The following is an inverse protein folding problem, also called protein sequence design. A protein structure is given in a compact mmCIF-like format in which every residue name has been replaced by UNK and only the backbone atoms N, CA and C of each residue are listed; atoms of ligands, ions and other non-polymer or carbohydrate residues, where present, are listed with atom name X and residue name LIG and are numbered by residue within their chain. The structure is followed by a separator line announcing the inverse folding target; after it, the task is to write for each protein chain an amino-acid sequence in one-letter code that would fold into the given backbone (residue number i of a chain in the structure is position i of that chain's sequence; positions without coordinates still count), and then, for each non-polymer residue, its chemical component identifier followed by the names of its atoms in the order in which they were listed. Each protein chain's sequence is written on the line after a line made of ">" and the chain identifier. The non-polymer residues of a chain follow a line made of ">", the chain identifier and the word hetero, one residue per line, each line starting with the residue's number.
data_IF_181663741884
#
_entry.id   IF_181663741884
#
_cell.length_a   1.000
_cell.length_b   1.000
_cell.length_c   1.000
_cell.angle_alpha   90.00
_cell.angle_beta   90.00
_cell.angle_gamma   90.00
#
_symmetry.space_group_name_H-M   'P 1'
#
loop_
_entity.id
_entity.type
_entity.pdbx_description
1 polymer ?
#
# COMPACT_ATOMS: atom_id res chain seq x y z
N UNK A 1 -17.08 -27.33 -10.08
CA UNK A 1 -17.23 -25.85 -8.99
C UNK A 1 -16.04 -25.37 -9.23
N UNK A 2 -15.32 -24.93 -9.74
CA UNK A 2 -13.81 -24.54 -9.16
C UNK A 2 -13.74 -23.09 -8.79
N UNK A 3 -13.57 -22.44 -7.94
CA UNK A 3 -13.55 -21.57 -6.55
C UNK A 3 -13.09 -20.15 -7.52
N UNK A 4 -14.09 -19.38 -7.83
CA UNK A 4 -14.24 -17.99 -8.34
C UNK A 4 -13.44 -17.73 -7.40
N UNK A 5 -11.83 -16.48 -7.88
CA UNK A 5 -11.52 -15.60 -7.45
C UNK A 5 -10.44 -16.06 -6.13
N UNK A 6 -9.28 -17.50 -6.27
CA UNK A 6 -8.19 -17.08 -5.86
C UNK A 6 -7.40 -16.67 -6.93
N UNK A 7 -6.20 -15.43 -6.65
CA UNK A 7 -5.67 -14.96 -7.68
C UNK A 7 -4.10 -15.77 -6.77
N UNK A 8 -3.97 -16.72 -7.40
CA UNK A 8 -2.61 -17.51 -7.28
C UNK A 8 -1.43 -16.38 -8.19
N UNK A 9 -0.79 -15.86 -7.05
CA UNK A 9 0.11 -14.90 -7.55
C UNK A 9 0.93 -15.61 -7.86
N UNK A 10 1.19 -17.16 -7.38
CA UNK A 10 2.41 -17.95 -7.90
C UNK A 10 2.44 -18.36 -9.17
N UNK A 11 1.45 -18.09 -9.97
CA UNK A 11 1.83 -17.98 -11.66
C UNK A 11 1.34 -16.85 -12.14
N UNK A 12 1.23 -15.94 -11.58
CA UNK A 12 1.34 -14.49 -12.22
C UNK A 12 2.67 -13.61 -12.35
N UNK A 13 3.12 -13.91 -13.65
CA UNK A 13 4.39 -12.70 -13.13
C UNK A 13 3.99 -11.41 -12.69
N UNK A 14 4.20 -11.20 -11.69
CA UNK A 14 3.73 -9.79 -10.59
C UNK A 14 5.15 -9.06 -10.42
N UNK A 15 4.71 -7.75 -10.51
CA UNK A 15 5.61 -6.50 -9.89
C UNK A 15 6.85 -7.56 -8.64
N UNK A 16 7.74 -7.72 -9.45
CA UNK A 16 9.25 -8.43 -8.36
C UNK A 16 9.34 -6.95 -8.32
N UNK A 17 9.66 -6.33 -6.49
CA UNK A 17 10.43 -5.56 -6.06
C UNK A 17 11.33 -6.29 -5.90
N UNK A 18 12.43 -5.41 -6.40
CA UNK A 18 14.10 -5.62 -6.29
C UNK A 18 14.87 -6.36 -5.21
N UNK A 19 14.20 -5.67 -4.28
CA UNK A 19 14.93 -5.18 -2.78
C UNK A 19 14.69 -6.72 -2.23
N UNK A 20 13.27 -7.31 -2.64
CA UNK A 20 12.86 -8.47 -1.72
C UNK A 20 13.69 -9.30 -2.50
N UNK A 21 13.61 -9.62 -3.87
CA UNK A 21 14.09 -10.39 -4.67
C UNK A 21 15.83 -10.70 -4.15
N UNK A 22 16.40 -9.48 -4.63
CA UNK A 22 17.98 -9.80 -3.46
C UNK A 22 18.10 -10.09 -2.00
N UNK A 23 16.89 -9.65 -1.36
CA UNK A 23 17.22 -10.66 -0.35
C UNK A 23 16.88 -12.40 0.46
N UNK A 24 15.88 -12.23 -0.81
CA UNK A 24 15.64 -13.98 -0.83
C UNK A 24 16.26 -14.77 -1.61
N UNK A 25 17.82 -14.00 -2.50
CA UNK A 25 19.06 -14.59 -3.12
C UNK A 25 19.94 -15.16 -2.00
N UNK A 26 20.10 -14.01 -1.02
CA UNK A 26 21.03 -14.04 0.38
C UNK A 26 20.50 -15.56 1.06
N UNK A 27 19.07 -15.58 1.23
CA UNK A 27 18.53 -16.25 2.52
C UNK A 27 18.73 -17.65 1.20
N UNK A 28 18.48 -17.62 0.13
CA UNK A 28 19.02 -19.23 -0.64
C UNK A 28 20.25 -19.96 -0.22
N UNK A 29 21.09 -18.99 0.01
CA UNK A 29 22.50 -19.21 0.28
C UNK A 29 22.49 -20.62 1.70
N UNK A 30 22.31 -19.84 2.98
CA UNK A 30 21.94 -20.73 3.60
C UNK A 30 21.27 -22.07 3.96
N UNK A 31 19.53 -21.45 2.94
CA UNK A 31 19.52 -23.31 2.93
C UNK A 31 19.68 -23.94 2.08
N UNK A 32 20.30 -23.86 0.82
CA UNK A 32 21.39 -24.99 0.75
C UNK A 32 22.36 -25.47 1.22
N UNK A 33 23.13 -24.52 2.25
CA UNK A 33 23.97 -24.48 2.69
C UNK A 33 23.48 -25.87 4.21
N UNK A 34 22.75 -25.40 4.87
CA UNK A 34 22.93 -25.43 6.44
C UNK A 34 21.08 -26.20 6.47
N UNK A 35 19.96 -26.18 5.73
CA UNK A 35 19.04 -26.81 5.70
C UNK A 35 18.63 -28.16 6.11
N UNK A 36 20.04 -29.00 6.05
CA UNK A 36 20.15 -30.49 6.59
C UNK A 36 19.62 -31.50 5.13
N UNK A 37 19.81 -32.54 5.36
CA UNK A 37 19.62 -34.17 4.23
C UNK A 37 18.40 -34.09 4.86
N UNK A 38 17.33 -34.95 3.81
CA UNK A 38 16.08 -35.59 3.78
C UNK A 38 16.09 -37.01 4.46
N UNK A 39 17.42 -37.78 4.47
CA UNK A 39 16.82 -39.05 4.04
C UNK A 39 17.82 -39.81 5.26
N UNK A 40 18.75 -39.48 5.83
CA UNK A 40 19.85 -40.69 6.42
C UNK A 40 20.37 -39.30 7.96
N UNK A 41 19.14 -38.43 8.72
CA UNK A 41 19.99 -37.99 9.69
C UNK A 41 19.91 -38.63 10.97
N UNK A 42 21.00 -38.69 11.90
CA UNK A 42 19.76 -39.35 13.15
C UNK A 42 19.31 -38.19 13.96
N UNK A 43 18.43 -39.23 14.99
CA UNK A 43 17.41 -38.65 15.76
C UNK A 43 18.14 -37.08 16.57
N UNK A 44 17.73 -36.20 16.31
CA UNK A 44 18.21 -34.92 17.03
C UNK A 44 19.78 -33.83 15.82
N UNK A 45 19.83 -34.32 14.89
CA UNK A 45 20.43 -34.10 12.98
C UNK A 45 19.96 -32.65 12.81
N UNK A 46 17.88 -32.87 12.83
CA UNK A 46 16.62 -31.73 12.55
C UNK A 46 16.87 -30.90 13.62
N UNK A 47 16.90 -30.94 14.84
CA UNK A 47 16.90 -29.50 15.56
C UNK A 47 18.14 -29.23 15.64
N UNK A 48 19.41 -29.46 14.95
CA UNK A 48 21.04 -28.90 14.80
C UNK A 48 21.14 -28.06 13.43
N UNK A 49 20.12 -28.54 12.65
CA UNK A 49 19.86 -27.88 11.35
C UNK A 49 18.91 -27.32 11.44
N UNK A 50 17.60 -27.20 11.96
CA UNK A 50 16.71 -25.81 12.16
C UNK A 50 17.41 -24.74 13.30
N UNK A 51 18.43 -24.79 14.15
CA UNK A 51 18.90 -23.78 14.91
C UNK A 51 20.16 -22.97 13.84
N UNK A 52 20.81 -24.03 13.33
CA UNK A 52 21.85 -23.71 12.16
C UNK A 52 21.13 -22.59 11.20
N UNK A 53 20.19 -23.22 10.48
CA UNK A 53 19.02 -22.27 9.47
C UNK A 53 18.94 -21.13 9.83
N UNK A 54 18.28 -21.19 11.21
CA UNK A 54 17.62 -19.81 12.12
C UNK A 54 18.62 -18.80 12.71
N UNK A 55 19.74 -19.65 12.90
CA UNK A 55 20.70 -18.65 13.08
C UNK A 55 21.46 -17.69 11.66
N UNK A 56 21.74 -18.21 10.86
CA UNK A 56 21.60 -17.84 9.33
C UNK A 56 21.20 -16.93 9.19
N UNK A 57 19.89 -16.89 9.02
CA UNK A 57 18.64 -16.47 8.11
C UNK A 57 18.97 -15.15 9.20
N UNK A 58 18.28 -15.01 10.62
CA UNK A 58 18.80 -13.57 11.72
C UNK A 58 20.36 -12.97 11.29
N UNK A 59 21.15 -13.17 11.24
CA UNK A 59 22.43 -13.03 10.55
C UNK A 59 22.31 -12.25 9.37
N UNK A 60 21.75 -12.77 8.27
CA UNK A 60 21.32 -12.49 7.31
C UNK A 60 20.32 -11.02 7.61
N UNK A 61 19.19 -11.45 8.49
CA UNK A 61 18.60 -10.20 8.23
C UNK A 61 19.31 -8.83 9.22
N UNK A 62 20.06 -9.04 9.91
CA UNK A 62 20.56 -8.31 11.23
C UNK A 62 21.87 -7.65 9.87
N UNK A 63 22.18 -8.01 9.04
CA UNK A 63 23.65 -7.62 8.38
C UNK A 63 22.67 -6.18 6.90
N UNK A 64 21.50 -7.11 6.95
CA UNK A 64 20.86 -6.08 6.32
C UNK A 64 19.99 -5.18 6.60
N UNK A 65 19.78 -4.89 8.05
CA UNK A 65 18.98 -4.02 8.57
C UNK A 65 20.55 -2.92 9.06
N UNK A 66 21.67 -3.63 9.38
CA UNK A 66 22.62 -2.46 8.92
C UNK A 66 23.43 -1.38 7.57
N UNK A 67 22.73 -2.39 6.49
CA UNK A 67 23.05 -1.78 5.67
C UNK A 67 21.87 -0.67 4.92
N UNK A 68 21.05 -1.03 5.43
CA UNK A 68 19.48 0.22 5.83
C UNK A 68 20.13 1.31 6.49
N UNK A 69 20.26 1.43 7.71
CA UNK A 69 20.76 1.90 8.82
C UNK A 69 22.10 2.96 7.84
N UNK A 70 22.94 2.30 7.03
CA UNK A 70 23.73 3.21 6.22
C UNK A 70 23.29 3.53 5.12
N UNK A 71 22.31 3.20 4.77
CA UNK A 71 21.53 4.02 3.68
C UNK A 71 20.88 5.62 4.53
N UNK A 72 19.84 4.93 5.14
CA UNK A 72 19.77 5.87 6.40
C UNK A 72 20.45 7.54 6.45
N UNK A 73 21.64 6.76 7.16
CA UNK A 73 22.50 7.95 7.00
C UNK A 73 23.19 8.73 5.68
N UNK A 74 23.34 7.89 4.81
CA UNK A 74 24.01 8.85 3.33
C UNK A 74 22.40 9.53 2.88
N UNK A 75 21.36 9.18 3.02
CA UNK A 75 20.21 10.21 2.46
C UNK A 75 20.15 11.19 3.07
N UNK A 76 19.97 10.83 4.56
CA UNK A 76 20.27 12.32 5.63
C UNK A 76 21.58 13.42 5.13
N UNK A 77 22.19 12.58 4.79
CA UNK A 77 23.63 13.69 4.49
C UNK A 77 23.64 14.44 3.01
N UNK A 78 22.58 14.14 2.08
CA UNK A 78 22.59 13.97 0.93
C UNK A 78 23.21 13.32 -0.14
N UNK A 79 23.51 12.71 0.59
CA UNK A 79 24.93 11.86 -0.34
C UNK A 79 24.11 9.96 -0.50
N UNK A 80 23.22 10.00 -0.67
CA UNK A 80 22.41 8.60 -0.68
C UNK A 80 22.80 7.53 -1.94
N UNK A 81 23.49 7.67 -3.23
CA UNK A 81 24.14 7.88 -4.08
C UNK A 81 25.34 6.30 -3.93
N UNK A 82 26.20 6.98 -2.91
CA UNK A 82 27.11 6.64 -2.32
C UNK A 82 26.75 5.51 -0.93
N UNK A 83 25.35 5.18 -0.56
CA UNK A 83 25.38 4.19 0.10
C UNK A 83 25.61 3.12 -0.56
N UNK A 84 26.22 1.62 0.29
CA UNK A 84 26.40 0.38 0.04
C UNK A 84 25.44 -0.33 -0.76
N UNK A 85 23.94 0.22 -0.34
CA UNK A 85 22.63 -0.47 -0.19
C UNK A 85 21.93 -0.41 -1.92
N UNK A 86 22.22 0.94 -1.93
CA UNK A 86 21.73 1.50 -3.35
C UNK A 86 22.58 0.80 -4.53
N UNK A 87 23.86 1.19 -4.24
CA UNK A 87 24.74 -0.08 -5.21
C UNK A 87 24.57 -1.50 -5.43
N UNK A 88 24.25 -2.21 -4.07
CA UNK A 88 23.39 -3.56 -4.83
C UNK A 88 22.40 -3.55 -5.23
N UNK A 89 21.33 -2.64 -4.98
CA UNK A 89 19.75 -2.44 -4.95
C UNK A 89 19.70 -1.21 -5.28
N UNK A 90 19.49 -0.58 -7.02
CA UNK A 90 19.54 0.69 -7.50
C UNK A 90 18.10 1.04 -7.33
N UNK A 91 17.09 0.09 -7.36
CA UNK A 91 15.89 0.69 -6.88
C UNK A 91 15.16 0.84 -5.91
N UNK A 92 15.97 0.40 -5.05
CA UNK A 92 15.83 1.34 -3.67
C UNK A 92 14.99 2.51 -3.34
N UNK A 93 13.94 2.64 -2.50
CA UNK A 93 13.51 3.77 -1.95
C UNK A 93 13.79 4.16 -0.95
N UNK A 94 13.34 5.32 -0.71
CA UNK A 94 13.45 5.86 0.92
C UNK A 94 13.68 5.25 1.89
N UNK A 95 13.99 4.87 2.99
CA UNK A 95 13.30 4.74 4.53
C UNK A 95 13.25 5.62 5.30
N UNK A 96 12.32 5.37 5.38
CA UNK A 96 12.17 6.92 7.13
C UNK A 96 12.89 5.85 8.44
N UNK A 97 12.56 4.90 8.65
CA UNK A 97 12.64 4.19 9.94
C UNK A 97 13.79 2.99 10.07
N UNK A 98 14.50 2.76 10.65
CA UNK A 98 15.20 1.79 10.96
C UNK A 98 14.39 0.52 11.15
N UNK A 99 15.00 -0.64 10.03
CA UNK A 99 13.86 -1.86 10.03
C UNK A 99 14.58 -2.68 11.23
N UNK A 100 13.92 -3.64 12.32
CA UNK A 100 14.51 -4.36 13.12
C UNK A 100 14.33 -5.59 12.64
N UNK A 101 15.18 -6.04 11.57
CA UNK A 101 15.02 -7.15 10.65
C UNK A 101 15.39 -8.38 11.59
N UNK A 102 15.87 -8.46 12.16
CA UNK A 102 15.88 -9.63 12.94
C UNK A 102 15.38 -10.19 13.65
N UNK A 103 14.57 -9.29 14.74
CA UNK A 103 13.23 -9.39 15.29
C UNK A 103 12.61 -9.52 14.44
N UNK A 104 12.23 -9.39 13.43
CA UNK A 104 10.63 -9.27 12.86
C UNK A 104 10.94 -10.98 12.20
N UNK A 105 11.88 -11.05 11.84
CA UNK A 105 12.57 -12.48 11.36
C UNK A 105 11.92 -13.70 12.25
N UNK A 106 12.47 -13.47 13.82
CA UNK A 106 12.08 -14.13 14.51
C UNK A 106 10.33 -14.58 14.86
N UNK A 107 9.60 -13.44 14.83
CA UNK A 107 8.52 -13.56 15.06
C UNK A 107 7.66 -14.03 13.55
N UNK A 108 8.16 -13.95 12.35
CA UNK A 108 8.02 -14.38 11.37
C UNK A 108 8.04 -15.99 11.31
N UNK A 109 9.30 -16.09 11.60
CA UNK A 109 9.51 -17.45 12.05
C UNK A 109 9.26 -18.71 12.92
N UNK A 110 8.17 -17.90 14.10
CA UNK A 110 7.76 -18.70 15.14
C UNK A 110 6.26 -18.78 14.17
N UNK A 111 5.80 -18.08 13.71
CA UNK A 111 4.40 -18.11 13.06
C UNK A 111 4.40 -19.20 11.71
N UNK A 112 5.39 -19.44 10.67
CA UNK A 112 5.43 -19.40 9.35
C UNK A 112 6.46 -20.74 9.01
N UNK A 113 7.66 -21.08 10.51
CA UNK A 113 8.51 -22.20 10.65
C UNK A 113 8.68 -21.96 9.21
N UNK A 114 9.51 -21.03 9.20
CA UNK A 114 11.01 -20.52 7.70
C UNK A 114 11.79 -21.30 7.84
N UNK A 115 12.30 -21.56 9.33
CA UNK A 115 13.64 -22.11 8.95
C UNK A 115 13.32 -23.79 9.02
N UNK A 116 12.74 -24.20 9.81
CA UNK A 116 12.07 -25.61 9.25
C UNK A 116 11.81 -26.45 8.38
N UNK A 117 11.52 -25.49 7.26
CA UNK A 117 11.71 -26.24 5.95
C UNK A 117 12.76 -27.04 5.64
N UNK A 118 12.57 -28.03 4.62
CA UNK A 118 13.95 -28.62 4.09
C UNK A 118 13.79 -28.67 2.16
N UNK A 119 12.65 -28.76 1.75
CA UNK A 119 12.23 -28.75 0.34
C UNK A 119 11.81 -27.73 -0.12
N UNK A 120 11.87 -26.45 0.64
CA UNK A 120 11.04 -24.95 0.47
C UNK A 120 11.71 -23.91 0.80
N UNK A 121 12.76 -23.25 -0.15
CA UNK A 121 13.72 -22.04 0.67
C UNK A 121 12.84 -20.84 0.63
N UNK A 122 13.03 -19.91 1.66
CA UNK A 122 12.09 -18.85 2.07
C UNK A 122 11.59 -17.91 0.40
N UNK A 123 10.77 -17.62 0.44
CA UNK A 123 9.81 -17.47 -0.46
C UNK A 123 9.76 -15.94 -0.67
N UNK A 124 9.47 -15.10 -1.79
CA UNK A 124 9.47 -13.69 -1.93
C UNK A 124 7.83 -13.53 -0.67
N UNK A 125 7.07 -14.23 -0.67
CA UNK A 125 5.88 -13.73 0.48
C UNK A 125 6.68 -13.99 1.78
N UNK A 126 7.41 -14.85 1.83
CA UNK A 126 8.03 -14.91 3.62
C UNK A 126 8.91 -13.24 3.81
N UNK A 127 9.47 -12.91 2.78
CA UNK A 127 10.20 -11.58 3.08
C UNK A 127 9.65 -10.48 3.20
N UNK A 128 8.57 -10.69 2.15
CA UNK A 128 7.48 -9.69 2.00
C UNK A 128 6.95 -9.57 3.71
N UNK A 129 6.64 -10.22 4.01
CA UNK A 129 6.06 -10.43 5.26
C UNK A 129 7.03 -9.96 6.94
N UNK A 130 8.46 -10.70 6.76
CA UNK A 130 8.86 -10.24 7.24
C UNK A 130 9.41 -8.23 7.04
N UNK A 131 9.26 -8.34 6.26
CA UNK A 131 9.41 -6.61 5.94
C UNK A 131 8.43 -5.62 6.85
N UNK A 132 7.28 -6.42 6.39
CA UNK A 132 5.43 -5.86 6.83
C UNK A 132 5.92 -5.91 8.52
N UNK A 133 6.57 -6.85 8.96
CA UNK A 133 6.67 -7.10 10.77
C UNK A 133 7.28 -5.89 11.01
N UNK A 134 8.83 -5.83 10.31
CA UNK A 134 9.76 -4.79 10.83
C UNK A 134 8.98 -3.00 10.60
N UNK A 135 8.39 -3.12 9.32
CA UNK A 135 7.73 -1.83 9.54
C UNK A 135 6.61 -1.17 10.57
N UNK A 136 5.92 -2.05 10.95
CA UNK A 136 4.90 -2.32 11.92
C UNK A 136 5.72 -2.08 13.34
N UNK A 137 6.78 -2.64 13.69
CA UNK A 137 7.50 -2.83 14.59
C UNK A 137 8.36 -1.34 14.79
N UNK A 138 9.05 -1.11 13.57
CA UNK A 138 9.33 0.53 13.78
C UNK A 138 8.79 1.37 14.07
N UNK A 139 7.49 1.72 13.35
CA UNK A 139 6.74 2.67 13.84
C UNK A 139 5.69 2.52 15.03
N UNK A 140 5.82 1.52 15.61
CA UNK A 140 5.06 1.47 16.84
C UNK A 140 6.25 1.35 17.87
N UNK A 141 7.71 1.30 18.02
CA UNK A 141 8.65 1.76 19.08
C UNK A 141 9.29 2.75 18.44
N UNK A 142 8.95 4.34 17.53
CA UNK A 142 9.76 4.59 17.03
C UNK A 142 9.67 5.80 17.79
N UNK A 143 10.41 6.71 17.74
CA UNK A 143 10.97 7.97 18.86
C UNK A 143 9.36 9.15 18.60
N UNK A 144 8.72 9.16 17.41
CA UNK A 144 7.80 9.75 17.38
C UNK A 144 6.25 8.87 17.22
N UNK A 145 5.94 9.02 17.80
CA UNK A 145 4.15 7.98 17.54
C UNK A 145 3.64 8.36 16.12
N UNK A 146 3.57 7.20 16.27
CA UNK A 146 2.21 6.90 14.47
C UNK A 146 1.28 8.03 15.02
N UNK A 147 1.20 8.63 13.97
CA UNK A 147 -0.69 9.32 13.86
C UNK A 147 -1.30 8.99 12.61
N UNK A 148 -1.05 8.27 11.76
CA UNK A 148 -1.90 8.17 10.67
C UNK A 148 -1.46 7.06 10.20
N UNK A 149 -2.75 6.16 9.80
CA UNK A 149 -2.57 4.94 9.22
C UNK A 149 -3.60 5.03 7.73
N UNK A 150 -3.10 5.12 6.58
CA UNK A 150 -3.79 4.75 5.31
C UNK A 150 -3.94 3.80 4.87
N UNK A 151 -4.77 3.28 5.05
CA UNK A 151 -5.59 2.31 3.24
C UNK A 151 -5.88 2.94 2.07
N UNK A 152 -5.24 1.51 1.42
CA UNK A 152 -5.87 1.67 -0.24
C UNK A 152 -7.18 0.93 0.18
N UNK A 153 -8.40 1.88 -0.76
CA UNK A 153 -9.72 1.38 -0.62
C UNK A 153 -10.03 -0.30 -1.43
N UNK A 154 -10.10 -0.15 -2.54
CA UNK A 154 -10.28 -1.59 -3.26
C UNK A 154 -8.48 -2.95 -2.79
N UNK A 155 -8.88 -4.43 -2.39
CA UNK A 155 -8.29 -5.31 -2.47
C UNK A 155 -7.70 -5.32 -1.23
N UNK A 156 -7.84 -4.17 -0.21
CA UNK A 156 -7.06 -3.78 0.99
C UNK A 156 -8.21 -3.55 2.00
N UNK A 157 -9.54 -3.12 2.01
CA UNK A 157 -10.27 -2.55 2.71
C UNK A 157 -11.55 -3.71 2.61
N UNK A 158 -11.63 -3.70 1.41
CA UNK A 158 -13.00 -4.78 0.86
C UNK A 158 -12.67 -5.51 -0.62
N UNK A 159 -13.17 -6.18 -0.94
CA UNK A 159 -13.05 -7.13 -2.45
C UNK A 159 -13.16 -5.77 -3.19
N UNK A 160 -13.05 -5.95 -4.51
CA UNK A 160 -12.95 -5.26 -5.92
C UNK A 160 -14.46 -4.87 -6.34
N UNK A 161 -14.21 -3.21 -5.88
CA UNK A 161 -16.09 -2.58 -5.95
C UNK A 161 -17.04 -2.87 -5.10
N UNK A 162 -16.39 -3.56 -3.74
CA UNK A 162 -17.13 -3.87 -2.56
C UNK A 162 -17.21 -3.25 -1.88
N UNK A 163 -18.35 -3.31 -0.48
CA UNK A 163 -18.61 -2.08 0.76
C UNK A 163 -17.53 -2.86 1.73
N UNK A 164 -17.68 -1.92 3.13
CA UNK A 164 -17.24 -2.31 4.30
C UNK A 164 -18.65 -2.75 4.90
N UNK A 165 -18.87 -3.95 4.81
CA UNK A 165 -20.11 -4.55 5.50
C UNK A 165 -20.05 -4.68 7.00
N UNK A 166 -21.07 -4.84 7.97
CA UNK A 166 -21.34 -4.66 9.87
C UNK A 166 -20.39 -5.56 9.80
N UNK A 167 -20.26 -6.88 9.25
CA UNK A 167 -19.81 -8.04 10.00
C UNK A 167 -18.26 -8.01 9.88
N UNK A 168 -17.30 -7.19 8.84
CA UNK A 168 -16.39 -7.39 8.16
C UNK A 168 -15.36 -7.31 9.25
N UNK A 169 -14.33 -8.46 9.21
CA UNK A 169 -13.40 -8.57 10.05
C UNK A 169 -11.83 -7.66 10.13
N UNK A 170 -12.48 -6.20 9.23
CA UNK A 170 -11.74 -5.20 9.38
C UNK A 170 -12.00 -4.26 10.46
N UNK A 171 -13.25 -4.26 10.63
CA UNK A 171 -13.87 -3.06 11.81
C UNK A 171 -12.80 -3.01 12.97
N UNK A 172 -13.28 -3.89 13.86
CA UNK A 172 -12.40 -4.28 15.07
C UNK A 172 -11.11 -3.38 15.15
N UNK A 173 -10.50 -4.08 13.89
CA UNK A 173 -8.70 -3.21 13.87
C UNK A 173 -8.32 -1.79 13.41
N UNK A 174 -9.87 -1.60 12.51
CA UNK A 174 -9.79 0.28 12.21
C UNK A 174 -10.27 0.55 13.38
N UNK A 175 -10.89 -0.08 14.57
CA UNK A 175 -11.36 0.79 16.18
C UNK A 175 -10.36 0.89 17.07
N UNK A 176 -9.73 -0.10 16.58
CA UNK A 176 -8.45 -0.46 17.30
C UNK A 176 -7.51 0.64 17.38
N UNK A 177 -7.12 0.94 16.15
CA UNK A 177 -5.90 2.24 15.43
C UNK A 177 -6.81 3.21 16.31
N UNK A 178 -8.49 3.92 16.01
CA UNK A 178 -9.00 5.13 16.93
C UNK A 178 -8.81 5.03 18.03
N UNK A 179 -8.87 3.90 18.48
CA UNK A 179 -8.72 3.93 20.44
C UNK A 179 -7.14 4.54 20.53
N UNK A 180 -6.48 4.00 19.80
CA UNK A 180 -5.67 4.43 19.78
C UNK A 180 -4.83 5.98 19.67
N UNK A 181 -5.34 6.81 19.37
CA UNK A 181 -5.53 8.09 18.87
C UNK A 181 -4.81 8.24 17.21
N UNK A 182 -4.79 7.20 16.92
CA UNK A 182 -4.68 7.24 15.34
C UNK A 182 -5.15 7.70 14.59
N UNK A 183 -5.19 8.17 13.20
CA UNK A 183 -5.96 8.63 12.27
C UNK A 183 -5.83 7.36 11.57
N UNK A 184 -7.52 7.35 10.49
CA UNK A 184 -7.13 6.59 9.63
C UNK A 184 -7.82 7.25 8.12
N UNK A 185 -6.91 6.95 7.18
CA UNK A 185 -6.97 7.90 6.30
C UNK A 185 -7.09 7.03 4.70
N UNK A 186 -8.51 6.50 4.13
CA UNK A 186 -8.68 5.67 3.24
C UNK A 186 -8.24 6.63 1.83
N UNK A 187 -7.62 5.93 1.11
CA UNK A 187 -7.43 6.51 -0.24
C UNK A 187 -7.62 5.58 -1.41
N UNK A 188 -8.46 6.40 -2.03
CA UNK A 188 -9.21 5.31 -3.01
C UNK A 188 -9.07 6.29 -4.67
N UNK A 189 -8.80 5.55 -5.91
CA UNK A 189 -9.15 5.82 -7.25
C UNK A 189 -10.53 6.32 -7.65
N UNK A 190 -11.63 6.15 -6.75
CA UNK A 190 -12.89 6.44 -6.89
C UNK A 190 -12.92 8.12 -6.23
N UNK A 191 -12.98 8.60 -7.33
CA UNK A 191 -13.59 10.35 -7.32
C UNK A 191 -14.86 10.53 -7.45
N UNK A 192 -15.29 11.37 -6.47
CA UNK A 192 -16.77 12.00 -6.56
C UNK A 192 -16.96 13.34 -5.60
N UNK A 193 -16.69 14.13 -6.80
CA UNK A 193 -17.08 15.50 -6.50
C UNK A 193 -18.20 16.31 -5.94
N UNK A 194 -19.37 15.57 -5.37
CA UNK A 194 -20.25 15.95 -4.45
C UNK A 194 -19.86 16.01 -3.28
N UNK A 195 -20.27 16.93 -2.83
CA UNK A 195 -19.62 17.57 -1.14
C UNK A 195 -20.10 16.91 -0.21
N UNK A 196 -21.23 16.20 -0.65
CA UNK A 196 -21.47 15.65 0.68
C UNK A 196 -21.06 14.08 1.41
N UNK A 197 -19.92 13.90 0.20
CA UNK A 197 -19.56 12.49 0.59
C UNK A 197 -20.66 11.28 0.27
N UNK A 198 -21.67 11.55 -0.04
CA UNK A 198 -22.71 10.22 0.11
C UNK A 198 -22.10 9.00 -0.18
N UNK A 199 -21.60 9.15 -1.30
CA UNK A 199 -20.98 7.92 -2.15
C UNK A 199 -19.89 6.96 -1.37
N UNK A 200 -19.16 7.86 -0.86
CA UNK A 200 -18.16 7.47 0.01
C UNK A 200 -18.60 6.38 1.54
N UNK A 201 -19.75 7.30 1.91
CA UNK A 201 -20.37 7.22 3.37
C UNK A 201 -21.19 5.44 2.76
N UNK A 202 -21.79 5.05 1.58
CA UNK A 202 -22.30 4.18 1.01
C UNK A 202 -21.31 2.60 1.23
N UNK A 203 -19.85 2.97 0.61
CA UNK A 203 -19.01 2.16 0.56
C UNK A 203 -18.78 1.54 1.95
N UNK A 204 -18.70 2.50 3.09
CA UNK A 204 -18.23 2.67 4.17
C UNK A 204 -19.12 2.43 5.09
N UNK A 205 -20.44 2.21 5.30
CA UNK A 205 -21.67 1.98 5.83
C UNK A 205 -21.25 1.34 7.20
N UNK A 206 -20.67 0.48 7.04
CA UNK A 206 -20.60 -0.76 8.14
C UNK A 206 -19.14 -0.23 8.94
N UNK A 207 -18.63 0.45 8.81
CA UNK A 207 -17.45 0.93 9.40
C UNK A 207 -18.26 2.35 10.17
N UNK A 208 -18.76 3.17 9.87
CA UNK A 208 -19.01 4.38 10.01
C UNK A 208 -20.62 3.97 10.98
N UNK A 209 -21.02 3.26 11.13
CA UNK A 209 -22.36 2.92 11.85
C UNK A 209 -21.02 1.85 13.35
N UNK A 210 -20.30 1.87 12.82
CA UNK A 210 -19.67 0.92 14.09
C UNK A 210 -18.93 2.18 15.07
N UNK A 211 -18.52 2.99 14.10
CA UNK A 211 -17.90 4.58 14.92
C UNK A 211 -19.05 4.98 15.80
N UNK A 212 -20.16 4.91 15.27
CA UNK A 212 -21.48 6.03 15.83
C UNK A 212 -21.06 5.19 17.36
N UNK A 213 -22.01 3.90 17.17
CA UNK A 213 -22.55 3.15 17.97
C UNK A 213 -21.57 2.91 19.09
N UNK A 214 -20.37 2.82 19.14
CA UNK A 214 -19.12 2.12 20.04
C UNK A 214 -19.19 3.48 20.96
N UNK A 215 -19.03 2.73 22.14
CA UNK A 215 -18.72 3.37 23.61
C UNK A 215 -17.17 3.30 23.92
N UNK A 216 -16.40 2.80 23.23
CA UNK A 216 -15.41 2.48 23.29
C UNK A 216 -14.40 3.47 22.28
N UNK A 217 -14.93 4.40 22.07
CA UNK A 217 -13.72 5.48 21.68
C UNK A 217 -14.57 6.88 22.18
N UNK A 218 -13.69 8.16 22.41
CA UNK A 218 -13.78 8.95 22.51
C UNK A 218 -14.66 9.97 21.63
N UNK A 219 -15.34 10.92 21.50
CA UNK A 219 -15.47 12.17 20.37
C UNK A 219 -14.68 12.52 19.43
N UNK A 220 -13.44 12.83 19.97
CA UNK A 220 -12.49 12.86 19.41
C UNK A 220 -11.83 12.41 18.45
N UNK A 221 -11.87 10.74 19.19
CA UNK A 221 -11.01 9.71 18.24
C UNK A 221 -12.01 9.18 17.40
N UNK A 222 -13.83 9.21 17.62
CA UNK A 222 -14.46 9.41 16.37
C UNK A 222 -14.65 9.99 15.42
N UNK A 223 -13.76 10.84 15.43
CA UNK A 223 -13.45 12.09 14.17
C UNK A 223 -12.20 11.99 13.45
N UNK A 224 -11.58 10.77 13.87
CA UNK A 224 -9.90 10.48 13.58
C UNK A 224 -10.09 9.81 11.80
N UNK A 225 -11.52 9.50 11.06
CA UNK A 225 -12.00 8.90 10.03
C UNK A 225 -11.74 10.09 9.06
N UNK A 226 -10.80 9.51 7.99
CA UNK A 226 -10.42 10.87 6.81
C UNK A 226 -10.88 10.04 5.27
N UNK A 227 -11.48 10.45 4.20
CA UNK A 227 -11.53 9.64 3.08
C UNK A 227 -10.51 10.76 1.83
N UNK A 228 -9.62 10.32 1.34
CA UNK A 228 -9.08 10.81 0.25
C UNK A 228 -9.64 10.00 -1.60
N UNK A 229 -10.46 10.80 -1.66
CA UNK A 229 -10.86 10.39 -3.06
C UNK A 229 -10.57 10.92 -4.38
N UNK A 230 -10.37 10.32 -5.31
CA UNK A 230 -9.57 10.26 -6.89
C UNK A 230 -8.32 10.52 -6.79
N UNK A 231 -7.70 9.42 -6.09
CA UNK A 231 -6.09 9.39 -5.47
C UNK A 231 -5.76 10.90 -4.69
N UNK A 232 -5.73 11.59 -5.31
CA UNK A 232 -5.75 13.32 -4.60
C UNK A 232 -6.25 14.36 -4.61
N UNK A 233 -7.42 14.32 -4.73
CA UNK A 233 -8.71 15.34 -5.79
C UNK A 233 -9.44 15.38 -4.31
N UNK A 234 -10.15 14.98 -3.24
CA UNK A 234 -11.29 15.08 -2.84
C UNK A 234 -10.55 14.57 -1.08
N UNK A 235 -10.54 15.53 -0.18
CA UNK A 235 -10.57 15.11 1.16
C UNK A 235 -11.99 15.20 1.58
N UNK A 236 -12.28 14.42 2.46
CA UNK A 236 -13.69 14.52 3.70
C UNK A 236 -13.11 13.90 4.61
N UNK A 237 -13.65 14.89 6.05
CA UNK A 237 -13.60 13.99 7.17
C UNK A 237 -15.12 13.36 7.53
N UNK A 238 -14.95 12.46 8.55
CA UNK A 238 -16.52 11.75 8.89
C UNK A 238 -16.58 12.57 10.00
N UNK A 239 -17.58 13.21 10.19
CA UNK A 239 -18.48 13.75 11.86
C UNK A 239 -19.39 12.99 12.39
N UNK A 240 -18.78 12.02 13.23
CA UNK A 240 -19.74 11.38 13.90
C UNK A 240 -21.09 11.19 14.51
N UNK A 241 -20.73 12.66 15.35
CA UNK A 241 -21.88 13.31 16.05
C UNK A 241 -23.33 13.48 15.02
N UNK A 242 -22.64 13.30 13.71
CA UNK A 242 -23.58 13.74 12.73
C UNK A 242 -23.71 12.72 11.85
N UNK A 243 -23.36 11.45 11.91
CA UNK A 243 -23.37 10.31 11.02
C UNK A 243 -22.71 11.35 9.56
N UNK A 244 -22.12 12.25 9.20
CA UNK A 244 -22.23 11.89 7.26
C UNK A 244 -20.81 12.72 7.46
N UNK A 245 -20.16 12.75 6.10
CA UNK A 245 -18.75 13.16 5.65
C UNK A 245 -18.74 14.88 5.58
N UNK A 246 -18.31 15.69 6.10
CA UNK A 246 -17.30 16.98 5.61
C UNK A 246 -16.36 17.57 4.56
N UNK A 247 -16.69 17.77 3.59
CA UNK A 247 -15.87 18.41 2.54
C UNK A 247 -14.98 19.40 3.06
N UNK A 248 -13.78 18.71 2.69
CA UNK A 248 -12.31 19.75 3.18
C UNK A 248 -12.11 20.83 2.33
N UNK A 249 -12.07 21.85 2.81
CA UNK A 249 -11.76 23.08 1.45
C UNK A 249 -10.40 22.50 0.72
N UNK A 250 -9.71 22.26 -0.47
CA UNK A 250 -8.58 22.20 -1.11
C UNK A 250 -7.97 23.35 -0.57
N UNK A 251 -8.25 24.19 -0.24
CA UNK A 251 -7.09 25.27 0.45
C UNK A 251 -6.15 25.08 1.35
N UNK A 252 -6.92 24.21 2.60
CA UNK A 252 -6.06 23.99 3.29
C UNK A 252 -5.26 22.09 3.51
N UNK A 253 -5.34 21.87 2.64
CA UNK A 253 -4.25 20.32 2.44
C UNK A 253 -4.05 19.95 1.03
N UNK A 254 -4.13 20.72 0.08
CA UNK A 254 -3.73 20.93 -1.54
C UNK A 254 -2.35 20.91 -1.21
N UNK A 255 -1.45 19.99 -1.73
CA UNK A 255 0.23 20.93 -1.59
C UNK A 255 0.85 21.43 -2.80
N UNK A 256 2.09 22.37 -2.09
CA UNK A 256 2.21 23.59 -2.63
C UNK A 256 2.72 23.56 -4.59
N UNK A 257 3.24 21.67 -4.61
CA UNK A 257 3.34 21.75 -6.26
C UNK A 257 2.07 21.62 -7.12
N UNK A 258 1.04 20.86 -6.31
CA UNK A 258 -0.32 20.83 -6.72
C UNK A 258 -1.10 22.35 -6.90
N UNK A 259 -0.53 23.20 -6.37
CA UNK A 259 -1.36 24.86 -6.30
C UNK A 259 -0.69 25.35 -7.35
N UNK A 260 0.40 24.63 -8.21
CA UNK A 260 1.12 25.46 -9.42
C UNK A 260 0.14 25.24 -10.64
N UNK A 261 -0.38 23.96 -10.21
CA UNK A 261 -0.99 22.88 -12.00
C UNK A 261 -2.09 24.12 -12.41
N UNK A 262 -2.07 24.30 -13.86
CA UNK A 262 -2.89 24.96 -14.50
C UNK A 262 -4.16 24.04 -14.90
N UNK A 263 -5.23 25.06 -15.19
CA UNK A 263 -6.32 24.00 -15.35
C UNK A 263 -6.04 23.38 -17.26
N UNK A 264 -5.18 24.54 -18.10
CA UNK A 264 -5.22 24.27 -19.18
C UNK A 264 -3.98 22.74 -19.41
N UNK A 265 -3.31 22.69 -18.42
CA UNK A 265 -1.89 21.42 -18.28
C UNK A 265 -2.84 20.58 -18.07
N UNK A 266 -3.80 20.21 -16.64
CA UNK A 266 -4.88 19.02 -16.25
C UNK A 266 -5.95 18.89 -17.65
N UNK A 267 -6.57 19.70 -18.43
CA UNK A 267 -7.17 19.39 -19.44
C UNK A 267 -6.85 18.92 -20.58
N UNK A 268 -5.09 19.38 -20.86
CA UNK A 268 -4.23 18.57 -22.06
C UNK A 268 -4.12 17.32 -21.49
N UNK A 269 -3.69 16.89 -20.51
CA UNK A 269 -3.60 15.67 -20.18
C UNK A 269 -4.99 14.45 -20.04
N UNK A 270 -6.12 15.29 -19.87
CA UNK A 270 -7.09 14.26 -19.99
C UNK A 270 -7.69 14.59 -21.26
N UNK A 271 -7.31 15.51 -22.27
CA UNK A 271 -7.36 15.40 -23.74
C UNK A 271 -6.47 14.30 -24.02
N UNK A 272 -5.68 14.28 -24.03
CA UNK A 272 -4.23 12.92 -24.52
C UNK A 272 -5.08 11.71 -24.04
N UNK A 273 -5.09 11.26 -22.49
CA UNK A 273 -5.91 10.32 -22.33
C UNK A 273 -7.39 9.77 -22.51
N UNK A 274 -8.02 10.43 -22.89
CA UNK A 274 -9.33 10.68 -23.62
C UNK A 274 -8.83 10.14 -25.37
N UNK A 275 -7.93 10.65 -26.06
CA UNK A 275 -7.62 10.36 -27.17
C UNK A 275 -6.88 9.07 -27.40
N UNK A 276 -6.34 8.70 -26.30
CA UNK A 276 -5.72 7.40 -26.39
C UNK A 276 -6.89 6.21 -26.17
N UNK A 277 -7.55 6.36 -25.67
CA UNK A 277 -8.83 5.61 -25.06
C UNK A 277 -10.05 5.43 -26.56
N UNK A 278 -9.81 6.54 -27.06
CA UNK A 278 -10.60 6.87 -28.36
C UNK A 278 -10.14 6.08 -29.49
N UNK A 279 -8.69 5.72 -29.63
CA UNK A 279 -7.98 4.95 -30.67
C UNK A 279 -8.13 3.65 -30.29
N UNK A 280 -7.93 3.30 -29.02
CA UNK A 280 -8.55 1.90 -29.00
C UNK A 280 -9.77 1.58 -28.54
N UNK A 281 -10.93 2.26 -28.65
CA UNK A 281 -12.50 1.49 -28.52
C UNK A 281 -12.08 1.61 -30.19
N UNK A 282 -11.71 2.35 -30.85
CA UNK A 282 -11.93 2.12 -32.72
C UNK A 282 -11.18 1.03 -32.96
N UNK A 283 -9.83 0.68 -32.80
CA UNK A 283 -8.81 -0.40 -33.24
C UNK A 283 -9.25 -1.73 -32.71
N UNK A 284 -9.61 -1.48 -31.16
CA UNK A 284 -9.97 -2.95 -30.82
C UNK A 284 -11.55 -2.95 -30.85
N UNK A 285 -12.02 -2.32 -31.51
CA UNK A 285 -13.62 -2.76 -31.59
C UNK A 285 -14.19 -2.75 -29.76
N UNK A 286 -13.92 -2.30 -29.11
CA UNK A 286 -13.81 -2.75 -27.42
C UNK A 286 -15.34 -2.16 -27.10
N UNK A 287 -16.32 -3.24 -26.59
CA UNK A 287 -17.74 -2.89 -26.18
C UNK A 287 -17.48 -1.68 -24.88
N UNK A 288 -17.16 -0.70 -24.92
CA UNK A 288 -16.92 0.35 -23.54
C UNK A 288 -17.69 1.13 -24.10
N UNK A 289 -17.56 1.98 -23.51
CA UNK A 289 -17.47 3.81 -23.35
C UNK A 289 -16.85 4.45 -22.40
N UNK A 290 -16.43 5.40 -23.03
CA UNK A 290 -15.35 6.52 -22.38
C UNK A 290 -16.36 7.52 -21.63
N UNK A 291 -15.77 7.67 -20.33
CA UNK A 291 -16.28 8.59 -19.43
C UNK A 291 -15.03 9.79 -18.61
N UNK A 292 -15.62 11.09 -18.90
CA UNK A 292 -14.74 12.02 -18.56
C UNK A 292 -15.27 12.89 -17.23
N UNK A 293 -14.14 12.87 -15.95
CA UNK A 293 -14.77 13.27 -15.51
C UNK A 293 -13.82 15.03 -15.11
N UNK A 294 -13.72 15.63 -13.76
CA UNK A 294 -13.23 16.69 -13.57
C UNK A 294 -11.53 16.59 -13.62
N UNK A 295 -11.18 15.69 -12.93
CA UNK A 295 -9.93 15.02 -12.72
C UNK A 295 -9.65 14.00 -12.93
N UNK A 296 -10.12 12.91 -14.21
CA UNK A 296 -9.93 11.69 -14.52
C UNK A 296 -10.78 11.99 -15.74
N UNK A 297 -10.20 10.74 -16.52
CA UNK A 297 -11.01 9.97 -17.73
C UNK A 297 -10.76 8.71 -17.96
N UNK A 298 -11.74 7.94 -18.17
CA UNK A 298 -11.29 6.20 -18.16
C UNK A 298 -12.53 5.78 -19.32
N UNK A 299 -12.01 4.21 -19.28
CA UNK A 299 -13.02 3.32 -20.11
C UNK A 299 -13.48 2.36 -19.68
N UNK A 300 -14.80 2.01 -19.58
CA UNK A 300 -15.51 1.52 -18.83
C UNK A 300 -16.22 0.78 -19.91
N UNK A 301 -16.10 -0.86 -19.33
CA UNK A 301 -17.24 -1.43 -20.29
C UNK A 301 -18.63 -1.86 -20.81
N UNK A 302 -19.16 -1.61 -21.72
CA UNK A 302 -21.19 -1.28 -21.21
C UNK A 302 -21.55 -2.48 -20.26
N UNK A 303 -22.55 -2.48 -20.39
CA UNK A 303 -23.31 -3.22 -19.41
C UNK A 303 -23.79 -4.44 -19.59
N UNK A 304 -23.06 -5.82 -19.41
CA UNK A 304 -22.64 -7.13 -19.09
C UNK A 304 -21.16 -7.12 -20.38
N UNK A 305 -20.45 -6.89 -20.48
CA UNK A 305 -19.40 -6.79 -21.31
C UNK A 305 -18.45 -7.13 -20.29
N UNK A 306 -17.13 -7.49 -21.13
CA UNK A 306 -15.93 -7.33 -20.50
C UNK A 306 -14.65 -7.36 -21.01
N UNK A 307 -13.90 -5.87 -20.89
CA UNK A 307 -12.61 -6.29 -21.72
C UNK A 307 -11.62 -7.30 -21.45
N UNK A 308 -10.95 -8.21 -22.34
CA UNK A 308 -10.23 -8.55 -22.12
C UNK A 308 -8.64 -7.59 -21.55
N UNK A 309 -8.11 -8.71 -20.49
CA UNK A 309 -7.10 -8.03 -19.19
C UNK A 309 -5.46 -7.30 -20.33
N UNK A 310 -5.55 -8.37 -21.17
CA UNK A 310 -4.39 -7.57 -22.52
C UNK A 310 -4.29 -6.85 -23.17
N UNK A 311 -6.11 -6.40 -23.23
CA UNK A 311 -6.44 -5.11 -23.80
C UNK A 311 -6.27 -4.13 -22.70
N UNK A 312 -6.63 -4.40 -21.34
CA UNK A 312 -6.60 -3.31 -20.30
C UNK A 312 -5.56 -2.96 -20.37
N UNK A 313 -4.29 -3.83 -19.96
CA UNK A 313 -3.20 -3.25 -19.74
C UNK A 313 -2.48 -2.60 -20.88
N UNK A 314 -2.46 -3.18 -22.45
CA UNK A 314 -2.35 -2.32 -23.51
C UNK A 314 -2.78 -0.77 -22.99
N UNK A 315 -3.92 -0.56 -23.16
CA UNK A 315 -4.25 0.38 -22.65
C UNK A 315 -3.24 1.80 -21.96
N UNK A 316 -3.13 0.76 -20.80
CA UNK A 316 -2.53 1.39 -19.83
C UNK A 316 -1.12 1.98 -20.06
N UNK A 317 -0.34 1.14 -21.05
CA UNK A 317 1.00 0.88 -21.19
C UNK A 317 1.07 2.00 -22.61
N UNK A 318 -0.47 2.22 -23.29
CA UNK A 318 -0.45 3.25 -24.15
C UNK A 318 -0.42 4.37 -23.85
N UNK A 319 -1.06 5.06 -22.72
CA UNK A 319 -1.53 6.12 -22.35
C UNK A 319 -0.57 6.53 -21.41
N UNK A 320 -0.04 5.81 -20.29
CA UNK A 320 1.15 6.07 -19.76
C UNK A 320 2.57 6.50 -20.73
N UNK A 321 2.58 6.10 -21.61
CA UNK A 321 3.80 6.08 -22.56
C UNK A 321 3.31 7.48 -23.31
N UNK A 322 2.46 7.53 -24.09
CA UNK A 322 2.06 9.01 -24.77
C UNK A 322 2.06 10.12 -23.54
N UNK A 323 1.36 9.89 -22.41
CA UNK A 323 1.60 11.01 -21.46
C UNK A 323 2.84 11.28 -20.92
N UNK A 324 3.99 10.22 -20.69
CA UNK A 324 5.02 10.76 -20.27
C UNK A 324 6.30 11.31 -21.51
N UNK A 325 5.23 11.08 -22.80
CA UNK A 325 6.16 11.77 -24.07
C UNK A 325 5.89 13.34 -24.45
N UNK A 326 4.48 13.43 -23.65
CA UNK A 326 3.82 14.57 -23.83
C UNK A 326 4.58 15.94 -23.85
N UNK A 327 4.89 17.08 -24.08
CA UNK A 327 5.55 18.08 -23.19
C UNK A 327 4.01 18.87 -22.59
N UNK A 328 2.60 18.32 -23.30
CA UNK A 328 1.42 19.34 -23.10
C UNK A 328 1.00 18.35 -21.67
N UNK A 329 1.59 17.86 -20.99
CA UNK A 329 1.18 17.35 -19.60
C UNK A 329 2.10 18.64 -18.42
N UNK A 330 2.91 19.48 -19.15
CA UNK A 330 3.75 20.41 -18.09
C UNK A 330 4.21 19.33 -17.00
N UNK A 331 3.81 19.99 -16.11
CA UNK A 331 4.56 19.54 -14.62
C UNK A 331 3.88 18.49 -13.81
N UNK A 332 2.30 18.43 -14.07
CA UNK A 332 1.15 18.04 -13.83
C UNK A 332 1.01 16.29 -13.74
N UNK A 333 1.20 15.82 -12.69
CA UNK A 333 1.36 14.33 -11.99
C UNK A 333 -0.39 13.65 -12.49
N UNK A 334 0.35 12.20 -13.41
CA UNK A 334 -0.98 11.78 -13.40
C UNK A 334 -0.67 10.20 -12.96
N UNK A 335 -1.52 9.60 -13.22
CA UNK A 335 -1.94 7.72 -13.36
C UNK A 335 -2.47 7.06 -13.81
N UNK A 336 -1.97 6.40 -14.48
CA UNK A 336 -2.87 5.75 -15.98
C UNK A 336 -2.58 3.92 -15.24
N UNK A 337 -4.22 3.66 -14.71
CA UNK A 337 -3.92 2.05 -13.99
C UNK A 337 -5.26 1.24 -14.27
N UNK A 338 -4.98 0.21 -14.18
CA UNK A 338 -5.83 -1.01 -14.55
C UNK A 338 -7.06 -1.20 -13.65
N UNK A 339 -7.99 -0.87 -13.26
CA UNK A 339 -9.10 -0.90 -12.27
C UNK A 339 -9.34 -2.31 -12.36
N UNK A 340 -8.97 -3.46 -13.33
CA UNK A 340 -9.66 -4.79 -13.12
C UNK A 340 -10.32 -4.93 -14.17
N UNK A 341 -11.54 -4.00 -14.25
CA UNK A 341 -12.18 -4.69 -15.26
C UNK A 341 -12.40 -3.12 -16.11
N UNK A 342 -11.70 -1.70 -15.88
CA UNK A 342 -11.68 -0.77 -16.93
C UNK A 342 -10.52 -0.19 -16.48
N UNK A 343 -10.15 1.02 -17.20
CA UNK A 343 -9.15 1.81 -17.47
C UNK A 343 -9.70 3.66 -16.72
N UNK A 344 -8.45 3.80 -16.21
CA UNK A 344 -8.80 5.28 -15.57
C UNK A 344 -7.51 5.97 -16.29
N UNK A 345 -6.68 7.31 -16.31
CA UNK A 345 -6.31 8.27 -16.21
C UNK A 345 -6.57 9.12 -15.37
N UNK A 346 -6.25 9.07 -14.34
CA UNK A 346 -6.59 10.22 -13.27
C UNK A 346 -5.45 11.43 -12.64
N UNK A 347 -6.02 12.60 -12.39
CA UNK A 347 -4.77 13.53 -12.32
C UNK A 347 -4.20 13.59 -10.71
N UNK A 348 -3.16 13.46 -10.80
CA UNK A 348 -2.39 13.23 -9.22
C UNK A 348 -2.49 11.74 -9.23
N UNK A 349 -1.15 11.43 -8.05
CA UNK A 349 -1.58 9.82 -7.68
C UNK A 349 -1.87 9.54 -6.04
N UNK A 350 -1.86 8.42 -5.44
CA UNK A 350 -1.49 8.43 -4.05
C UNK A 350 -0.47 8.46 -3.38
N UNK A 351 0.76 8.91 -3.89
CA UNK A 351 1.99 9.71 -3.13
C UNK A 351 1.42 10.99 -2.73
N UNK A 352 1.03 11.84 -3.70
CA UNK A 352 0.32 13.17 -3.41
C UNK A 352 -1.03 13.35 -2.41
N UNK A 353 -1.79 11.84 -2.62
CA UNK A 353 -3.05 11.47 -1.54
C UNK A 353 -2.55 11.63 -0.19
N UNK A 354 -1.34 10.92 0.25
CA UNK A 354 -0.98 10.12 1.48
C UNK A 354 -0.70 11.37 2.32
N UNK A 355 0.63 12.04 1.17
CA UNK A 355 1.45 13.58 1.47
C UNK A 355 0.54 14.44 1.79
N UNK A 356 -0.53 14.49 1.15
CA UNK A 356 -1.46 15.98 1.71
C UNK A 356 -2.60 15.28 3.03
N UNK A 357 -2.70 13.98 3.12
CA UNK A 357 -3.36 14.36 4.27
C UNK A 357 -2.02 14.05 5.60
N UNK A 358 -0.77 13.80 5.67
CA UNK A 358 0.36 14.07 6.23
C UNK A 358 0.65 16.03 6.22
N UNK A 359 0.35 15.97 5.57
CA UNK A 359 0.38 18.21 5.30
C UNK A 359 -1.21 18.57 6.54
N UNK A 360 -1.99 18.11 5.84
CA UNK A 360 -3.11 18.00 6.55
C UNK A 360 -3.49 17.63 8.29
N UNK A 361 -2.69 16.84 8.83
CA UNK A 361 -2.28 16.72 9.95
C UNK A 361 -1.48 17.37 10.62
N UNK A 362 -0.85 18.49 10.45
CA UNK A 362 0.17 18.64 10.64
C UNK A 362 1.60 18.66 10.23
N UNK A 363 1.59 18.52 8.85
CA UNK A 363 3.03 18.30 8.48
C UNK A 363 3.32 17.02 9.19
N UNK A 364 2.94 15.86 9.03
CA UNK A 364 3.48 14.54 10.12
C UNK A 364 4.28 14.47 8.37
N UNK A 365 5.26 13.50 9.39
CA UNK A 365 5.76 12.40 8.02
C UNK A 365 6.10 11.10 7.48
N UNK A 366 6.40 10.26 6.46
CA UNK A 366 6.91 8.67 6.79
C UNK A 366 6.93 7.85 7.68
N UNK A 367 7.57 8.79 9.19
CA UNK A 367 8.12 8.08 10.11
C UNK A 367 7.21 7.43 11.31
N UNK A 368 5.73 8.96 11.05
CA UNK A 368 4.63 8.96 11.66
C UNK A 368 3.37 8.01 11.10
N UNK A 369 3.81 7.72 9.75
CA UNK A 369 3.01 7.53 9.06
C UNK A 369 2.84 5.91 8.28
N UNK A 370 2.06 5.33 8.35
CA UNK A 370 1.77 3.89 7.51
C UNK A 370 1.09 4.19 6.58
N UNK A 371 1.50 2.99 5.83
CA UNK A 371 0.11 2.97 4.11
C UNK A 371 0.06 1.39 4.23
N UNK A 372 -0.96 1.14 4.14
CA UNK A 372 -1.15 -0.54 3.62
C UNK A 372 -1.96 -0.56 2.41
N UNK A 373 -1.33 -1.31 1.39
CA UNK A 373 -1.95 -1.59 0.13
C UNK A 373 -1.73 -2.55 -0.63
N UNK A 374 -1.92 -3.17 -1.66
CA UNK A 374 -1.98 -3.92 -2.47
C UNK A 374 -0.60 -3.44 -3.91
N UNK A 375 0.13 -4.26 -3.86
CA UNK A 375 1.31 -3.82 -4.84
C UNK A 375 1.51 -4.70 -6.24
N UNK A 376 0.69 -5.63 -5.39
CA UNK A 376 0.92 -7.10 -6.63
C UNK A 376 0.12 -6.82 -8.00
N UNK A 377 -0.73 -5.93 -8.05
CA UNK A 377 -1.62 -4.96 -9.10
C UNK A 377 -0.28 -4.48 -10.23
N UNK A 378 -0.65 -4.68 -11.89
CA UNK A 378 0.39 -5.21 -13.01
C UNK A 378 0.98 -3.35 -12.98
N UNK A 379 1.35 -3.39 -14.09
CA UNK A 379 2.23 -1.81 -14.75
C UNK A 379 1.55 -0.92 -14.51
N UNK A 380 1.39 -0.21 -13.82
CA UNK A 380 0.78 1.33 -13.72
C UNK A 380 -0.01 1.28 -12.20
N UNK A 381 0.19 0.56 -11.20
CA UNK A 381 -0.15 0.55 -9.54
C UNK A 381 0.02 1.77 -9.40
N UNK A 382 -1.12 2.40 -8.88
CA UNK A 382 -0.91 3.49 -7.84
C UNK A 382 -0.82 3.48 -6.53
N UNK A 383 -0.80 2.14 -5.99
CA UNK A 383 -0.19 2.20 -4.35
C UNK A 383 1.31 1.66 -4.58
N UNK A 384 2.01 1.65 -5.38
CA UNK A 384 3.18 1.95 -5.64
C UNK A 384 3.87 2.99 -5.37
N UNK A 385 3.08 4.01 -5.57
CA UNK A 385 3.46 5.28 -5.52
C UNK A 385 3.38 5.66 -3.97
N UNK A 386 2.40 5.73 -3.34
CA UNK A 386 2.36 5.75 -1.64
C UNK A 386 3.98 5.68 -0.59
N UNK A 387 4.67 4.29 -1.10
CA UNK A 387 5.94 4.42 -0.92
C UNK A 387 6.39 5.47 -0.83
N UNK A 388 6.37 6.35 -1.37
CA UNK A 388 7.29 8.00 -1.75
C UNK A 388 6.87 8.68 -0.06
N UNK A 389 5.81 8.36 -0.26
CA UNK A 389 4.83 9.40 0.77
C UNK A 389 5.05 8.65 2.64
N UNK A 390 5.21 7.60 2.78
CA UNK A 390 5.04 6.66 3.93
C UNK A 390 5.77 5.50 3.76
N UNK A 391 6.07 4.88 5.12
CA UNK A 391 6.67 3.46 5.72
C UNK A 391 5.33 2.90 4.85
N UNK A 392 5.39 1.77 4.18
CA UNK A 392 4.61 1.05 3.56
C UNK A 392 4.45 -0.30 3.59
N UNK A 393 3.20 -0.91 4.41
CA UNK A 393 3.06 -2.61 4.11
C UNK A 393 2.12 -2.84 2.88
N UNK A 394 3.11 -4.28 2.36
CA UNK A 394 2.90 -4.91 0.99
C UNK A 394 1.68 -5.75 0.95
N UNK A 395 0.62 -5.60 1.36
CA UNK A 395 -0.52 -6.79 1.90
C UNK A 395 -1.05 -7.71 0.33
N UNK A 396 -1.66 -8.55 0.40
CA UNK A 396 -2.34 -9.28 -0.90
C UNK A 396 -3.69 -9.65 -1.20
N UNK A 397 -4.56 -9.05 0.14
CA UNK A 397 -5.86 -9.77 0.60
C UNK A 397 -6.04 -9.09 1.68
N UNK A 398 -7.59 -8.44 1.90
CA UNK A 398 -7.73 -8.02 3.92
C UNK A 398 -7.66 -9.08 4.73
N UNK A 399 -7.38 -9.82 4.93
CA UNK A 399 -7.28 -11.06 5.39
C UNK A 399 -6.00 -10.33 6.44
N UNK A 400 -4.93 -10.23 5.27
CA UNK A 400 -3.21 -9.76 5.73
C UNK A 400 -3.49 -8.48 6.15
N UNK A 401 -4.50 -7.64 5.80
CA UNK A 401 -4.71 -6.26 6.50
C UNK A 401 -4.96 -6.39 8.04
N UNK A 402 -6.03 -6.91 8.40
CA UNK A 402 -6.73 -7.69 9.59
C UNK A 402 -5.34 -7.98 10.11
N UNK A 403 -4.59 -9.01 10.02
CA UNK A 403 -3.38 -9.74 10.79
C UNK A 403 -2.44 -8.63 11.28
N UNK A 404 -2.12 -7.90 9.99
CA UNK A 404 -0.57 -6.75 10.06
C UNK A 404 -1.16 -5.66 10.87
N UNK A 405 -2.80 -4.93 10.77
CA UNK A 405 -2.99 -4.27 11.87
C UNK A 405 -3.17 -4.49 13.09
N UNK A 406 -3.80 -5.68 13.42
CA UNK A 406 -3.73 -6.47 14.54
C UNK A 406 -2.31 -6.25 15.45
N UNK A 407 -1.69 -6.80 14.68
CA UNK A 407 -0.45 -6.81 15.23
C UNK A 407 0.43 -5.56 15.32
N UNK A 408 0.63 -4.45 14.98
CA UNK A 408 0.49 -2.58 14.78
C UNK A 408 0.06 -2.42 16.28
N UNK A 409 -1.30 -2.75 16.81
CA UNK A 409 -1.75 -2.54 17.73
C UNK A 409 -0.99 -2.97 18.99
N UNK A 410 -0.82 -4.39 19.03
CA UNK A 410 -0.19 -5.39 20.21
C UNK A 410 1.11 -4.82 20.34
N UNK A 411 1.95 -4.44 18.98
CA UNK A 411 3.15 -3.64 19.38
C UNK A 411 2.87 -2.31 20.28
N UNK A 412 1.88 -1.23 19.63
CA UNK A 412 1.67 0.13 20.19
C UNK A 412 1.46 0.20 21.56
N UNK A 413 0.18 -1.00 21.85
CA UNK A 413 0.28 -0.98 23.65
C UNK A 413 1.04 -1.62 24.21
N UNK A 414 1.62 -2.71 23.89
CA UNK A 414 2.71 -3.54 24.91
C UNK A 414 4.03 -1.56 25.04
N UNK A 415 4.25 -1.17 24.11
CA UNK A 415 5.45 0.24 24.34
C UNK A 415 4.83 0.97 25.24
N UNK A 416 3.47 1.34 25.33
CA UNK A 416 2.74 2.34 26.19
C UNK A 416 2.97 1.94 27.58
N UNK A 417 2.60 0.52 27.52
CA UNK A 417 2.58 -0.17 29.28
C UNK A 417 4.44 -0.49 29.58
N UNK A 418 5.62 -0.55 28.53
CA UNK A 418 6.57 -0.71 29.38
C UNK A 418 7.16 1.00 29.38
N UNK A 419 6.36 2.35 29.24
CA UNK A 419 6.77 3.22 29.21
C UNK A 419 6.29 4.04 30.13
N UNK A 420 4.63 3.58 30.66
CA UNK A 420 4.24 3.75 31.79
C UNK A 420 4.42 2.91 32.90
#
# INVERSE_FOLDING_TARGET
>A
MTSRYRVEYSLKQHRRDEFIEWMKTLLATPFVLHAGSTGDGRPGDENRSVVETRRRYAEIFYDVEKLIENQLYHDNNGSGERARLRQLVPTIGQFFTKLPLERAFYTQDEIRSISHRRFVSPSFNDVRMILNTAQVMALATGRQPLKLVTFDGDVTLYADGGNIDPDSPIIPVLLGLLRNDVYVGIVTAAGYSEKDGAKYGVRLYGLLEAIVKTDTLTEKQKNHLLVMGGESNFLFKFIASENRFEWIDPEQWTLPEVKTWSQEDITSVLNIGERVFTNALTKCSLPATIIRKVRGVGIVPLPGKKIMREQLEEMVLAAQKTLETSRATGNVQFCAFNGGSDVWVDIGDKDLGVRSLQAYLGNITGTQTLHVGDQFAALGANDFKARLAATTVWIANPSETVEIIAELIDYIEHERQCSS
#
